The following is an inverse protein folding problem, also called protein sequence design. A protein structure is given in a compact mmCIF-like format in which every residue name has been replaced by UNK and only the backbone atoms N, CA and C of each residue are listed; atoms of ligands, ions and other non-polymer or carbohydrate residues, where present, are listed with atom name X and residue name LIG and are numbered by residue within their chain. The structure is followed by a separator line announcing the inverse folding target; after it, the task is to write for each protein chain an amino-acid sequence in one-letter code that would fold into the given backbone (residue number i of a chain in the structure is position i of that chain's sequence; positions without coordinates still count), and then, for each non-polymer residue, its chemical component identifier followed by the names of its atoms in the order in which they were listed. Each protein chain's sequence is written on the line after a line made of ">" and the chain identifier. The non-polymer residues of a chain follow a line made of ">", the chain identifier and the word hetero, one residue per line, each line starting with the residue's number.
data_IF_920036936879
#
_entry.id   IF_920036936879
#
_cell.length_a   1.000
_cell.length_b   1.000
_cell.length_c   1.000
_cell.angle_alpha   90.00
_cell.angle_beta   90.00
_cell.angle_gamma   90.00
#
_symmetry.space_group_name_H-M   'P 1'
#
loop_
_entity.id
_entity.type
_entity.pdbx_description
1 polymer ?
#
# COMPACT_ATOMS: atom_id res chain seq x y z
N UNK A 1 -15.08 11.32 -6.69
CA UNK A 1 -14.37 10.74 -7.54
C UNK A 1 -13.85 9.48 -6.98
N UNK A 2 -13.11 8.65 -7.59
CA UNK A 2 -13.44 6.82 -7.48
C UNK A 2 -12.19 7.12 -6.55
N UNK A 3 -11.87 6.28 -5.34
CA UNK A 3 -10.98 5.73 -4.88
C UNK A 3 -9.98 4.49 -5.07
N UNK A 4 -9.00 4.44 -5.03
CA UNK A 4 -8.30 3.08 -5.81
C UNK A 4 -7.20 3.42 -6.49
N UNK A 5 -6.20 2.61 -6.12
CA UNK A 5 -4.79 3.04 -6.89
C UNK A 5 -4.91 1.29 -8.18
N UNK A 6 -4.92 1.75 -9.88
CA UNK A 6 -4.54 0.44 -10.59
C UNK A 6 -3.18 0.37 -10.65
N UNK A 7 -3.00 -0.78 -10.59
CA UNK A 7 -1.84 -0.83 -11.28
C UNK A 7 -1.54 -2.70 -11.94
N UNK A 8 -1.51 -2.66 -13.19
CA UNK A 8 -1.19 -3.75 -13.97
C UNK A 8 -2.27 -4.75 -13.88
N UNK A 9 -3.79 -3.83 -14.07
CA UNK A 9 -5.21 -4.53 -14.07
C UNK A 9 -5.60 -4.98 -12.68
N UNK A 10 -4.79 -5.10 -11.51
CA UNK A 10 -5.21 -5.21 -10.50
C UNK A 10 -5.15 -3.41 -9.24
N UNK A 11 -6.46 -3.79 -8.60
CA UNK A 11 -6.67 -2.63 -7.74
C UNK A 11 -6.15 -2.60 -6.50
N UNK A 12 -6.17 -1.32 -6.02
CA UNK A 12 -5.23 -1.40 -4.81
C UNK A 12 -6.49 -0.64 -3.93
N UNK A 13 -6.57 -0.91 -2.63
CA UNK A 13 -8.11 -0.04 -1.72
C UNK A 13 -7.25 -0.43 -0.19
N UNK A 14 -7.46 0.80 0.46
CA UNK A 14 -7.70 0.36 1.72
C UNK A 14 -9.04 -0.30 2.12
N UNK A 15 -9.38 -0.47 3.66
CA UNK A 15 -10.46 -1.26 3.93
C UNK A 15 -11.83 -0.19 3.90
N UNK A 16 -11.20 1.10 4.59
CA UNK A 16 -12.19 2.47 4.11
C UNK A 16 -12.80 2.85 3.60
N UNK A 17 -11.79 2.19 1.86
CA UNK A 17 -12.70 2.96 0.51
C UNK A 17 -13.61 1.63 -0.58
N UNK A 18 -13.97 0.16 0.38
CA UNK A 18 -14.36 -0.63 0.04
C UNK A 18 -15.42 -0.61 -0.84
N UNK A 19 -16.20 0.49 -0.32
CA UNK A 19 -17.45 1.12 -1.15
C UNK A 19 -17.07 1.18 -2.21
N UNK A 20 -15.93 1.44 -2.64
CA UNK A 20 -15.56 2.35 -4.08
C UNK A 20 -15.31 0.87 -5.08
N UNK A 21 -15.61 -0.30 -4.90
CA UNK A 21 -15.58 -1.11 -5.44
C UNK A 21 -16.94 -1.87 -6.24
N UNK A 22 -16.67 -2.89 -7.93
CA UNK A 22 -18.15 -3.26 -7.68
C UNK A 22 -18.66 -4.49 -6.88
N UNK A 23 -19.96 -4.69 -6.79
CA UNK A 23 -20.35 -5.28 -6.05
C UNK A 23 -19.72 -7.04 -6.02
N UNK A 24 -19.02 -7.36 -7.61
CA UNK A 24 -18.93 -8.77 -7.43
C UNK A 24 -16.91 -8.98 -6.77
N UNK A 25 -16.69 -7.55 -6.84
CA UNK A 25 -15.35 -7.73 -6.26
C UNK A 25 -15.53 -7.44 -5.11
N UNK A 26 -16.51 -6.55 -4.37
CA UNK A 26 -16.42 -6.45 -2.61
C UNK A 26 -16.96 -7.67 -2.32
N UNK A 27 -17.79 -8.64 -2.80
CA UNK A 27 -17.93 -9.71 -2.48
C UNK A 27 -16.90 -10.86 -2.20
N UNK A 28 -15.74 -10.96 -3.22
CA UNK A 28 -14.74 -11.37 -3.39
C UNK A 28 -13.77 -11.67 -2.08
N UNK A 29 -13.49 -9.90 -1.91
CA UNK A 29 -12.87 -9.48 -0.77
C UNK A 29 -13.32 -10.30 0.76
N UNK A 30 -14.98 -9.79 1.19
CA UNK A 30 -15.62 -9.91 2.01
C UNK A 30 -15.23 -11.82 2.21
N UNK A 31 -15.40 -12.40 1.35
CA UNK A 31 -15.09 -14.12 1.00
C UNK A 31 -13.53 -14.54 1.30
N UNK A 32 -12.57 -14.01 0.74
CA UNK A 32 -11.47 -14.15 1.16
C UNK A 32 -11.43 -13.79 2.75
N UNK A 33 -11.54 -12.29 3.09
CA UNK A 33 -11.45 -12.13 4.62
C UNK A 33 -12.27 -12.82 5.36
N UNK A 34 -13.22 -13.32 5.32
CA UNK A 34 -13.81 -14.77 6.13
C UNK A 34 -12.83 -15.96 5.86
N UNK A 35 -12.88 -16.45 5.18
CA UNK A 35 -11.77 -17.85 4.99
C UNK A 35 -10.57 -17.80 5.47
N UNK A 36 -10.36 -16.90 5.41
CA UNK A 36 -8.99 -16.42 6.14
C UNK A 36 -8.31 -16.24 7.46
N UNK A 37 -9.47 -15.33 8.43
CA UNK A 37 -9.29 -14.85 9.41
C UNK A 37 -8.45 -13.50 9.47
N UNK A 38 -7.29 -13.61 8.10
CA UNK A 38 -6.13 -12.59 8.11
C UNK A 38 -6.46 -10.91 8.98
N UNK A 39 -5.86 -10.63 9.71
CA UNK A 39 -5.68 -9.67 9.73
C UNK A 39 -5.26 -8.51 8.38
N UNK A 40 -5.90 -7.47 8.10
CA UNK A 40 -5.64 -6.48 7.00
C UNK A 40 -6.22 -5.35 7.09
N UNK A 41 -5.35 -4.18 6.13
CA UNK A 41 -5.76 -2.75 5.59
C UNK A 41 -5.87 -2.51 4.77
N UNK A 42 -4.81 -3.24 3.62
CA UNK A 42 -4.78 -2.88 2.58
C UNK A 42 -5.52 -3.87 1.26
N UNK A 43 -6.18 -4.31 0.25
CA UNK A 43 -6.53 -4.77 -0.04
C UNK A 43 -6.36 -4.94 -1.62
N UNK A 44 -5.46 -6.22 -2.63
CA UNK A 44 -5.10 -6.12 -4.06
C UNK A 44 -6.49 -6.79 -4.53
N UNK A 45 -7.06 -6.87 -5.41
CA UNK A 45 -8.03 -7.50 -6.30
C UNK A 45 -7.56 -7.68 -7.36
N UNK A 46 -7.14 -8.35 -8.12
CA UNK A 46 -6.78 -9.25 -9.55
C UNK A 46 -7.68 -10.12 -9.82
N UNK A 47 -7.52 -10.22 -11.08
CA UNK A 47 -8.51 -11.35 -11.99
C UNK A 47 -8.24 -12.83 -11.47
N UNK A 48 -6.74 -12.59 -11.19
CA UNK A 48 -6.05 -14.35 -10.52
C UNK A 48 -6.26 -14.48 -8.85
N UNK A 49 -7.21 -13.06 -8.10
CA UNK A 49 -6.77 -13.36 -6.69
C UNK A 49 -7.23 -12.46 -6.06
N UNK A 50 -7.34 -12.43 -4.58
CA UNK A 50 -7.40 -11.32 -3.81
C UNK A 50 -6.42 -11.51 -2.80
N UNK A 51 -5.39 -10.39 -3.02
CA UNK A 51 -4.62 -10.29 -1.57
C UNK A 51 -5.09 -9.47 -0.24
N UNK A 52 -5.02 -10.27 1.30
CA UNK A 52 -5.09 -9.24 1.86
C UNK A 52 -3.56 -8.94 2.40
N UNK A 53 -3.04 -7.63 2.98
CA UNK A 53 -1.93 -6.93 2.87
C UNK A 53 -2.38 -6.30 4.36
N UNK A 54 -1.91 -6.78 5.21
CA UNK A 54 -1.39 -5.97 6.73
C UNK A 54 -0.13 -5.10 6.78
N UNK A 55 -0.16 -3.75 6.40
CA UNK A 55 0.74 -2.71 6.85
C UNK A 55 0.61 -2.17 8.26
N UNK A 56 2.08 -2.31 8.96
CA UNK A 56 1.26 -2.20 10.66
C UNK A 56 1.76 0.02 10.34
N UNK A 57 1.06 0.60 11.19
CA UNK A 57 1.34 1.68 11.39
C UNK A 57 0.96 2.80 9.92
N UNK A 58 -0.23 2.22 9.91
CA UNK A 58 -1.19 2.90 8.45
C UNK A 58 -0.87 4.14 8.14
N UNK A 59 -1.38 4.72 9.44
CA UNK A 59 -1.99 5.84 9.63
C UNK A 59 -0.78 6.93 9.89
N UNK A 60 0.50 6.48 10.70
CA UNK A 60 1.06 7.43 11.36
C UNK A 60 2.63 6.80 10.30
N UNK A 61 3.19 6.03 10.18
CA UNK A 61 4.19 6.22 9.19
C UNK A 61 3.71 6.34 8.07
N UNK A 62 4.41 7.19 7.51
CA UNK A 62 4.56 8.06 5.69
C UNK A 62 4.43 6.67 4.82
N UNK A 63 5.55 5.43 5.06
CA UNK A 63 6.02 4.79 4.03
C UNK A 63 5.39 3.52 4.70
N UNK A 64 4.18 2.84 5.48
CA UNK A 64 4.63 1.88 6.35
C UNK A 64 4.64 0.65 6.29
N UNK A 65 5.21 -0.30 6.52
CA UNK A 65 6.09 -1.56 6.01
C UNK A 65 4.72 -2.68 5.98
N UNK A 66 5.21 -3.11 5.58
CA UNK A 66 3.99 -4.51 4.74
C UNK A 66 4.62 -5.35 6.15
N UNK A 67 3.82 -5.95 6.98
CA UNK A 67 4.04 -7.05 8.24
C UNK A 67 3.29 -8.88 7.64
N UNK A 68 2.48 -8.82 6.74
CA UNK A 68 1.64 -9.60 6.36
C UNK A 68 0.93 -9.55 5.05
N UNK A 69 0.69 -11.09 4.07
CA UNK A 69 -0.05 -10.79 3.38
C UNK A 69 -0.68 -12.41 3.08
N UNK A 70 -1.86 -12.32 2.59
CA UNK A 70 -2.64 -13.71 2.31
C UNK A 70 -3.42 -13.72 0.89
N UNK A 71 -3.02 -13.87 0.44
CA UNK A 71 -3.20 -14.43 -0.77
C UNK A 71 -4.04 -15.17 -1.18
N UNK A 72 -5.45 -15.34 -1.95
CA UNK A 72 -6.37 -16.24 -2.05
C UNK A 72 -6.59 -16.47 -3.33
N UNK A 73 -6.32 -17.40 -4.04
CA UNK A 73 -6.26 -17.60 -5.84
C UNK A 73 -8.04 -18.06 -6.08
N UNK A 74 -8.29 -17.88 -7.56
CA UNK A 74 -9.42 -18.17 -7.55
C UNK A 74 -10.15 -19.61 -7.54
N UNK A 75 -8.76 -20.56 -7.67
CA UNK A 75 -9.04 -21.84 -7.60
C UNK A 75 -9.24 -22.37 -5.98
N UNK A 76 -9.15 -21.76 -5.28
CA UNK A 76 -9.22 -21.95 -3.62
C UNK A 76 -7.60 -21.61 -3.04
N UNK A 77 -6.73 -22.09 -3.45
CA UNK A 77 -5.15 -22.05 -2.80
C UNK A 77 -4.78 -20.68 -1.92
N UNK A 78 -4.97 -20.77 -0.73
CA UNK A 78 -4.34 -19.62 0.40
C UNK A 78 -2.76 -20.01 0.13
N UNK A 79 -1.97 -18.61 -0.35
CA UNK A 79 -0.34 -18.46 0.21
C UNK A 79 -0.58 -17.80 1.38
N UNK A 80 -0.12 -17.80 2.83
CA UNK A 80 0.57 -16.84 3.21
C UNK A 80 2.01 -16.09 3.39
N UNK A 81 2.25 -15.04 3.67
CA UNK A 81 4.06 -14.55 3.90
C UNK A 81 3.51 -13.79 5.14
N UNK A 82 4.69 -14.05 6.21
CA UNK A 82 5.04 -12.75 7.39
C UNK A 82 6.33 -12.08 7.15
N UNK A 83 6.02 -10.93 7.30
CA UNK A 83 7.45 -10.03 6.91
C UNK A 83 7.79 -9.29 8.34
N UNK A 84 7.18 -9.56 9.50
CA UNK A 84 7.02 -9.08 10.62
C UNK A 84 8.71 -9.53 10.74
N UNK A 85 9.77 -10.08 10.71
CA UNK A 85 10.71 -10.04 11.60
C UNK A 85 11.87 -9.84 10.14
N UNK A 86 11.34 -9.30 9.38
CA UNK A 86 12.29 -8.39 8.23
C UNK A 86 13.12 -7.68 8.60
N UNK A 87 14.44 -7.53 8.40
CA UNK A 87 15.43 -6.14 8.59
C UNK A 87 15.01 -5.36 7.40
N UNK A 88 14.74 -5.87 6.37
CA UNK A 88 14.02 -4.57 4.78
C UNK A 88 12.84 -5.32 4.01
N UNK A 89 12.05 -4.77 4.94
CA UNK A 89 10.44 -5.04 4.86
C UNK A 89 10.20 -4.40 3.60
N UNK A 90 9.31 -4.72 2.51
CA UNK A 90 8.70 -3.63 1.48
C UNK A 90 7.41 -2.91 2.38
N UNK A 91 7.81 -1.60 1.81
CA UNK A 91 7.51 -0.36 2.29
C UNK A 91 5.63 0.18 1.13
N UNK A 92 5.03 0.58 1.67
CA UNK A 92 3.79 0.80 1.19
C UNK A 92 4.31 2.53 0.40
N UNK A 93 4.31 2.38 -0.71
CA UNK A 93 4.28 3.65 -1.75
C UNK A 93 3.21 4.39 -1.79
N UNK A 94 2.78 5.68 -1.87
CA UNK A 94 1.46 6.37 -2.03
C UNK A 94 -0.06 5.52 -1.51
N UNK A 95 0.30 6.01 -0.23
CA UNK A 95 -0.75 5.54 0.31
C UNK A 95 -2.24 6.28 0.36
N UNK A 96 -1.75 7.67 -0.05
CA UNK A 96 -3.17 8.36 -0.35
C UNK A 96 -3.97 8.19 -1.59
N UNK A 97 -3.46 6.96 -2.10
CA UNK A 97 -4.19 6.89 -3.34
C UNK A 97 -5.26 5.12 -3.27
N UNK A 98 -4.96 4.92 -1.73
CA UNK A 98 -5.41 3.78 -1.64
C UNK A 98 -6.78 4.36 -0.77
N UNK A 99 -7.18 5.09 -0.08
CA UNK A 99 -7.98 5.79 0.59
C UNK A 99 -8.80 6.68 -0.21
N UNK A 100 -10.21 6.95 -0.38
CA UNK A 100 -11.42 7.80 -0.41
C UNK A 100 -10.95 9.24 -0.07
N UNK A 101 -11.63 10.22 -1.01
CA UNK A 101 -10.97 11.51 -1.14
C UNK A 101 -11.18 12.31 0.12
N UNK A 102 -12.40 12.03 1.13
CA UNK A 102 -12.89 12.62 1.74
C UNK A 102 -12.24 12.42 2.98
N UNK A 103 -10.97 11.10 2.89
CA UNK A 103 -10.13 10.39 4.29
C UNK A 103 -9.31 11.82 4.78
N UNK A 104 -9.44 11.90 6.16
CA UNK A 104 -8.79 13.14 6.92
C UNK A 104 -7.35 13.35 6.35
N UNK A 105 -6.75 12.39 6.62
CA UNK A 105 -4.73 12.70 6.60
C UNK A 105 -4.45 12.55 4.85
N UNK A 106 -5.42 12.68 3.91
CA UNK A 106 -5.30 12.54 2.55
C UNK A 106 -5.10 13.62 1.84
N UNK A 107 -4.76 14.47 2.31
CA UNK A 107 -4.59 15.81 1.81
C UNK A 107 -3.12 16.25 2.77
N UNK A 108 -2.68 15.75 3.51
CA UNK A 108 -1.24 15.85 4.33
C UNK A 108 -0.39 14.83 2.95
N UNK A 109 -0.91 13.48 3.53
CA UNK A 109 0.01 12.80 2.29
C UNK A 109 0.40 12.63 0.98
N UNK A 110 -0.99 13.24 0.51
CA UNK A 110 -0.54 13.75 -1.03
C UNK A 110 0.55 14.92 -1.31
N UNK A 111 0.24 16.34 -0.38
CA UNK A 111 1.06 17.25 -0.44
C UNK A 111 3.18 16.62 0.22
N UNK A 112 3.21 15.68 0.87
CA UNK A 112 4.32 15.27 0.98
C UNK A 112 4.65 14.30 -0.04
N UNK A 113 3.82 13.44 -0.40
CA UNK A 113 4.11 12.86 -1.90
C UNK A 113 4.74 13.96 -3.00
N UNK A 114 4.03 15.14 -3.07
CA UNK A 114 4.07 15.71 -4.33
C UNK A 114 5.56 16.39 -3.75
N UNK A 115 6.03 16.58 -3.17
CA UNK A 115 7.42 17.24 -2.82
C UNK A 115 8.46 16.24 -3.13
N UNK A 116 8.02 14.87 -2.80
CA UNK A 116 8.91 13.69 -2.63
C UNK A 116 9.20 13.64 -4.35
N UNK A 117 7.96 13.76 -5.06
CA UNK A 117 7.93 13.49 -6.66
C UNK A 117 8.72 14.06 -7.42
N UNK A 118 8.54 15.71 -6.86
CA UNK A 118 9.42 16.67 -7.41
C UNK A 118 10.69 17.03 -7.17
N UNK A 119 11.56 16.31 -5.82
CA UNK A 119 12.56 16.00 -5.81
C UNK A 119 12.96 14.78 -6.11
N UNK A 120 12.30 14.26 -7.61
CA UNK A 120 12.82 12.81 -8.27
C UNK A 120 12.93 11.83 -7.17
N UNK A 121 12.64 11.61 -5.69
CA UNK A 121 12.57 10.35 -5.01
C UNK A 121 12.02 9.31 -5.79
N UNK A 122 10.98 9.33 -6.20
CA UNK A 122 10.32 8.65 -7.05
C UNK A 122 10.73 7.43 -8.43
N UNK A 123 11.78 8.48 -9.25
CA UNK A 123 12.65 8.29 -10.24
C UNK A 123 12.63 6.50 -10.08
N UNK A 124 13.03 5.80 -11.11
CA UNK A 124 13.01 4.22 -10.78
C UNK A 124 12.20 3.52 -9.62
N UNK A 125 11.09 3.87 -9.65
CA UNK A 125 10.27 3.34 -8.48
C UNK A 125 10.23 1.91 -8.11
N UNK A 126 10.54 0.73 -8.83
CA UNK A 126 11.20 -0.60 -8.27
C UNK A 126 12.33 -0.60 -7.70
N UNK A 127 12.83 0.61 -7.55
CA UNK A 127 14.56 0.14 -6.61
C UNK A 127 14.43 0.88 -5.37
N UNK A 128 13.05 1.34 -5.37
CA UNK A 128 12.64 1.76 -3.99
C UNK A 128 11.51 1.33 -3.11
N UNK A 129 11.09 -0.20 -3.72
CA UNK A 129 10.29 -0.90 -3.16
C UNK A 129 10.43 -1.55 -1.60
N UNK A 130 11.73 -1.73 -1.07
CA UNK A 130 12.29 -1.58 0.88
C UNK A 130 12.52 -0.77 1.17
N UNK A 131 12.57 -0.46 2.35
CA UNK A 131 12.72 0.11 3.42
C UNK A 131 14.41 0.70 3.58
N UNK A 132 15.46 -0.08 3.48
CA UNK A 132 16.75 0.50 3.28
C UNK A 132 16.91 1.35 2.02
N UNK A 133 16.25 0.76 0.69
CA UNK A 133 16.41 1.13 -0.84
C UNK A 133 15.74 2.59 -0.50
N UNK A 134 14.64 2.73 0.25
CA UNK A 134 13.75 4.18 -0.17
C UNK A 134 15.10 5.01 0.81
N UNK A 135 15.27 4.33 1.80
CA UNK A 135 15.97 5.40 2.61
C UNK A 135 17.45 5.76 2.39
N UNK A 136 17.99 4.81 1.70
CA UNK A 136 19.01 5.67 0.95
C UNK A 136 18.90 6.31 -0.17
N UNK A 137 17.81 6.34 -0.91
CA UNK A 137 17.36 7.45 -2.16
C UNK A 137 17.14 8.30 -1.84
N UNK A 138 15.84 9.08 -0.14
CA UNK A 138 16.60 10.16 -0.21
C UNK A 138 17.72 10.39 0.72
N UNK A 139 18.52 9.45 1.20
CA UNK A 139 20.07 10.28 1.75
C UNK A 139 20.80 10.59 0.13
N UNK A 140 20.07 9.75 -1.06
CA UNK A 140 20.97 10.88 -2.16
C UNK A 140 20.51 11.89 -2.74
N UNK A 141 19.38 12.04 -2.35
CA UNK A 141 18.73 13.00 -2.67
C UNK A 141 19.06 14.55 -1.68
N UNK A 142 19.60 14.13 -0.51
CA UNK A 142 19.50 15.17 0.62
C UNK A 142 18.05 15.62 0.95
N UNK A 143 17.32 14.69 0.96
CA UNK A 143 15.76 15.02 1.64
C UNK A 143 15.18 13.82 2.96
N UNK A 144 14.47 14.13 3.38
CA UNK A 144 13.55 13.45 4.33
C UNK A 144 12.49 12.82 3.85
N UNK A 145 11.53 12.02 5.21
CA UNK A 145 10.47 11.56 4.34
C UNK A 145 9.07 12.57 3.87
N UNK A 146 9.65 13.66 4.64
CA UNK A 146 8.39 14.84 3.92
C UNK A 146 8.61 15.45 2.78
N UNK A 147 10.19 14.75 2.53
CA UNK A 147 10.39 15.46 0.85
C UNK A 147 11.10 17.04 1.57
N UNK A 148 11.28 17.40 2.98
CA UNK A 148 11.94 18.34 3.44
C UNK A 148 13.86 18.20 3.19
N UNK A 149 14.72 19.05 2.84
CA UNK A 149 16.45 19.06 2.76
C UNK A 149 16.60 18.89 4.16
N UNK A 150 17.28 18.06 4.31
CA UNK A 150 18.22 17.56 5.00
C UNK A 150 19.39 18.15 5.58
N UNK A 151 19.58 18.74 6.88
CA UNK A 151 20.39 20.13 7.22
C UNK A 151 21.94 18.87 7.47
#
# INVERSE_FOLDING_TARGET
>A
MTAGKRIRGATYLHRSALGTLTAPDQARVEMAARATGAVWNVVRVARSGVSLLYYADFDEDPFPALRASTLIHDDGRIVRRDYAQRSNPPILHRKELLVSADHPHRSTWTSATTKLVRAGAFADSHRIGTREAWRQRLKELAIDEAGEATT
#
